data_IF_939433573914
#
_entry.id   IF_939433573914
#
_cell.length_a   1.000
_cell.length_b   1.000
_cell.length_c   1.000
_cell.angle_alpha   90.00
_cell.angle_beta   90.00
_cell.angle_gamma   90.00
#
_symmetry.space_group_name_H-M   'P 1'
#
loop_
_entity.id
_entity.type
_entity.pdbx_description
1 polymer ?
#
# COMPACT_ATOMS: atom_id res chain seq x y z
N UNK A 1 50.90 -31.75 -11.62
CA UNK A 1 49.80 -31.56 -12.44
C UNK A 1 48.48 -30.62 -11.92
N UNK A 2 48.42 -30.33 -9.98
CA UNK A 2 47.16 -29.95 -9.71
C UNK A 2 47.20 -28.21 -10.13
N UNK A 3 48.44 -27.66 -10.32
CA UNK A 3 48.06 -26.28 -10.55
C UNK A 3 47.56 -25.34 -11.91
N UNK A 4 47.81 -26.17 -12.79
CA UNK A 4 47.33 -26.22 -13.89
C UNK A 4 45.81 -25.60 -14.37
N UNK A 5 45.04 -26.67 -13.20
CA UNK A 5 43.89 -27.04 -13.33
C UNK A 5 43.18 -25.67 -12.29
N UNK A 6 43.82 -25.21 -11.37
CA UNK A 6 43.06 -23.67 -10.45
C UNK A 6 42.84 -22.69 -11.75
N UNK A 7 44.20 -22.24 -12.47
CA UNK A 7 44.54 -20.83 -13.41
C UNK A 7 43.07 -21.54 -13.81
N UNK A 8 42.62 -22.47 -14.60
CA UNK A 8 41.70 -22.95 -15.49
C UNK A 8 40.47 -22.03 -15.03
N UNK A 9 40.18 -22.64 -14.10
CA UNK A 9 38.95 -22.53 -13.29
C UNK A 9 38.70 -21.01 -12.75
N UNK A 10 39.78 -20.56 -12.52
CA UNK A 10 39.99 -18.95 -12.21
C UNK A 10 39.42 -17.73 -13.50
N UNK A 11 40.12 -18.38 -14.45
CA UNK A 11 39.69 -17.32 -15.93
C UNK A 11 38.17 -17.81 -16.28
N UNK A 12 37.96 -19.12 -16.19
CA UNK A 12 36.39 -19.38 -16.17
C UNK A 12 35.43 -18.40 -15.70
N UNK A 13 35.66 -19.07 -14.26
CA UNK A 13 35.07 -17.27 -13.34
C UNK A 13 35.33 -16.07 -13.46
N UNK A 14 36.18 -15.68 -14.26
CA UNK A 14 35.89 -14.18 -14.46
C UNK A 14 35.39 -13.88 -15.89
N UNK A 15 35.69 -14.64 -16.78
CA UNK A 15 34.58 -15.17 -17.89
C UNK A 15 32.91 -14.42 -17.65
N UNK A 16 32.74 -15.32 -16.75
CA UNK A 16 31.24 -15.56 -16.66
C UNK A 16 31.03 -13.93 -15.58
N UNK A 17 31.65 -13.71 -15.18
CA UNK A 17 31.92 -12.46 -13.93
C UNK A 17 31.46 -10.89 -14.80
N UNK A 18 32.23 -11.07 -15.72
CA UNK A 18 32.70 -10.16 -16.65
C UNK A 18 31.00 -10.01 -17.78
N UNK A 19 30.66 -10.51 -18.08
CA UNK A 19 29.46 -11.05 -18.72
C UNK A 19 28.17 -10.62 -18.21
N UNK A 20 28.24 -10.96 -17.17
CA UNK A 20 27.09 -10.51 -15.93
C UNK A 20 27.24 -9.88 -15.90
N UNK A 21 28.33 -8.58 -15.41
CA UNK A 21 28.35 -6.92 -15.31
C UNK A 21 27.32 -6.30 -16.66
N UNK A 22 28.19 -7.14 -18.08
CA UNK A 22 27.76 -6.56 -19.11
C UNK A 22 26.30 -6.89 -19.30
N UNK A 23 25.90 -7.57 -18.94
CA UNK A 23 24.04 -8.02 -19.02
C UNK A 23 23.24 -6.81 -18.00
N UNK A 24 23.67 -6.55 -17.17
CA UNK A 24 23.26 -5.73 -15.74
C UNK A 24 23.62 -4.67 -16.07
N UNK A 25 24.16 -3.93 -17.02
CA UNK A 25 24.84 -2.74 -17.16
C UNK A 25 23.79 -2.17 -18.64
N UNK A 26 23.40 -3.09 -18.93
CA UNK A 26 22.53 -2.87 -20.68
C UNK A 26 21.12 -3.02 -19.84
N UNK A 27 20.71 -4.11 -19.26
CA UNK A 27 19.41 -3.48 -18.20
C UNK A 27 18.71 -2.50 -17.98
N UNK A 28 20.02 -2.46 -16.71
CA UNK A 28 19.77 -1.01 -15.99
C UNK A 28 19.69 0.61 -16.98
N UNK A 29 20.64 0.58 -17.91
CA UNK A 29 20.32 1.30 -19.04
C UNK A 29 19.26 1.64 -19.56
N UNK A 30 18.45 0.66 -19.76
CA UNK A 30 17.22 0.33 -20.97
C UNK A 30 15.99 0.99 -19.75
N UNK A 31 15.94 0.59 -18.35
CA UNK A 31 15.50 1.09 -17.79
C UNK A 31 15.14 2.33 -17.04
N UNK A 32 16.91 3.64 -17.65
CA UNK A 32 16.97 4.74 -17.80
C UNK A 32 16.03 5.16 -18.98
N UNK A 33 15.68 5.29 -19.80
CA UNK A 33 15.19 5.36 -21.07
C UNK A 33 13.90 6.05 -21.31
N UNK A 34 13.09 5.50 -19.87
CA UNK A 34 11.55 5.06 -20.25
C UNK A 34 10.93 5.78 -19.15
N UNK A 35 11.38 7.03 -18.62
CA UNK A 35 10.92 8.27 -17.61
C UNK A 35 10.37 9.42 -18.72
N UNK A 36 9.50 9.69 -18.90
CA UNK A 36 8.92 10.72 -19.76
C UNK A 36 9.23 11.85 -19.04
N UNK A 37 10.07 12.95 -19.49
CA UNK A 37 10.14 14.14 -18.59
C UNK A 37 8.73 14.80 -18.53
N UNK A 38 8.06 14.72 -17.61
CA UNK A 38 6.72 15.54 -17.53
C UNK A 38 7.37 17.18 -16.86
N UNK A 39 7.32 17.84 -17.86
CA UNK A 39 7.85 18.98 -17.69
C UNK A 39 7.84 20.42 -16.85
N UNK A 40 8.68 20.62 -15.94
CA UNK A 40 8.42 21.69 -15.19
C UNK A 40 8.24 22.76 -15.63
N UNK A 41 6.78 23.18 -15.99
CA UNK A 41 6.62 24.72 -17.20
C UNK A 41 6.42 25.33 -16.09
N UNK A 42 7.32 26.21 -15.61
CA UNK A 42 7.42 27.48 -15.27
C UNK A 42 6.85 28.62 -16.12
N UNK A 43 5.69 29.18 -15.46
CA UNK A 43 5.26 30.03 -16.33
C UNK A 43 5.73 31.26 -16.04
N UNK A 44 6.50 31.75 -16.78
CA UNK A 44 7.20 33.28 -16.94
C UNK A 44 5.65 33.92 -17.17
N UNK A 45 5.41 35.22 -16.52
CA UNK A 45 5.06 35.98 -16.19
C UNK A 45 4.93 37.10 -17.53
N UNK A 46 4.72 36.98 -18.58
CA UNK A 46 4.20 37.60 -20.12
C UNK A 46 3.11 38.56 -19.47
N UNK A 47 3.40 39.98 -19.90
CA UNK A 47 2.74 40.87 -19.63
C UNK A 47 1.62 41.21 -20.82
N UNK A 48 0.28 40.85 -21.04
CA UNK A 48 -0.39 40.96 -22.54
C UNK A 48 -1.17 41.87 -21.97
N UNK A 49 -1.72 42.85 -23.07
CA UNK A 49 -2.77 44.08 -23.24
C UNK A 49 -4.11 43.06 -22.54
N UNK A 50 -4.81 44.51 -21.92
CA UNK A 50 -5.62 44.19 -21.03
C UNK A 50 -6.98 43.90 -22.30
N UNK A 51 -7.02 43.32 -23.08
CA UNK A 51 -8.40 42.82 -23.35
C UNK A 51 -9.69 42.88 -22.39
N UNK A 52 -10.59 43.64 -22.33
CA UNK A 52 -11.89 43.47 -21.87
C UNK A 52 -12.51 42.80 -22.42
N UNK A 53 -12.61 41.18 -22.40
CA UNK A 53 -13.53 40.27 -23.24
C UNK A 53 -14.66 40.19 -21.41
N UNK A 54 -15.84 41.04 -22.34
CA UNK A 54 -17.39 40.98 -21.70
C UNK A 54 -17.79 39.38 -21.16
N UNK A 55 -17.96 39.03 -20.07
CA UNK A 55 -17.57 38.55 -19.05
C UNK A 55 -18.92 37.89 -19.15
N UNK A 56 -19.58 37.51 -20.37
CA UNK A 56 -20.65 36.48 -20.60
C UNK A 56 -20.99 35.07 -19.62
N UNK A 57 -22.01 35.67 -19.14
CA UNK A 57 -23.19 34.78 -18.13
C UNK A 57 -21.85 33.49 -17.64
N UNK A 58 -22.35 33.79 -16.18
CA UNK A 58 -21.72 33.13 -14.79
C UNK A 58 -22.62 31.42 -15.29
N UNK A 59 -22.01 30.50 -15.74
CA UNK A 59 -22.20 29.17 -15.49
C UNK A 59 -22.64 28.76 -13.95
N UNK A 60 -23.71 28.42 -13.80
CA UNK A 60 -24.40 28.47 -12.27
C UNK A 60 -23.55 27.23 -11.88
N UNK A 61 -22.86 27.40 -10.72
CA UNK A 61 -22.06 26.80 -9.86
C UNK A 61 -22.82 25.52 -9.92
N UNK A 62 -22.81 24.51 -10.09
CA UNK A 62 -23.65 23.49 -9.73
C UNK A 62 -23.00 22.53 -8.21
N UNK A 63 -23.18 23.68 -7.39
CA UNK A 63 -23.68 23.05 -5.74
C UNK A 63 -23.55 21.55 -5.72
N UNK A 64 -22.89 20.92 -6.35
CA UNK A 64 -22.52 19.29 -5.49
C UNK A 64 -23.19 19.38 -3.96
N UNK A 65 -24.39 19.21 -4.06
CA UNK A 65 -24.82 18.82 -2.66
C UNK A 65 -23.50 17.69 -2.03
N UNK A 66 -23.12 18.04 -1.17
CA UNK A 66 -22.15 17.02 -0.27
C UNK A 66 -23.10 16.08 0.06
N UNK A 67 -22.57 14.70 -0.13
CA UNK A 67 -23.57 13.47 -0.13
C UNK A 67 -23.28 13.26 1.63
N UNK A 68 -24.45 13.16 1.75
CA UNK A 68 -25.20 12.57 3.27
C UNK A 68 -24.48 11.72 4.01
N UNK A 69 -23.43 11.95 4.73
CA UNK A 69 -23.08 10.77 5.27
C UNK A 69 -23.65 10.76 6.86
N UNK A 70 -24.21 9.37 7.19
CA UNK A 70 -24.71 9.56 8.59
C UNK A 70 -23.26 9.63 9.62
N UNK A 71 -23.93 9.80 10.60
CA UNK A 71 -23.46 9.63 12.16
C UNK A 71 -22.53 8.65 12.55
N UNK A 72 -23.22 7.71 12.31
CA UNK A 72 -22.32 6.11 12.36
C UNK A 72 -21.48 5.87 11.08
N UNK A 73 -21.48 6.41 10.31
CA UNK A 73 -20.78 6.11 8.93
C UNK A 73 -18.97 6.63 9.75
N UNK A 74 -19.79 8.05 9.77
CA UNK A 74 -18.47 9.30 10.52
C UNK A 74 -17.87 8.72 11.51
N UNK A 75 -18.55 8.41 12.24
CA UNK A 75 -17.73 7.88 13.72
C UNK A 75 -17.13 6.21 13.46
N UNK A 76 -17.40 5.33 12.87
CA UNK A 76 -16.35 4.20 12.34
C UNK A 76 -15.05 4.94 11.14
N UNK A 77 -15.57 5.96 10.46
CA UNK A 77 -14.52 6.30 9.78
C UNK A 77 -13.40 7.04 10.63
N UNK A 78 -13.78 7.70 11.90
CA UNK A 78 -12.83 8.35 12.77
C UNK A 78 -12.04 7.49 13.28
N UNK A 79 -13.07 6.34 13.92
CA UNK A 79 -12.59 5.14 14.39
C UNK A 79 -11.34 4.27 13.98
N UNK A 80 -11.75 3.64 12.57
CA UNK A 80 -11.07 3.41 11.49
C UNK A 80 -9.62 3.78 11.21
N UNK A 81 -9.77 5.28 11.22
CA UNK A 81 -8.51 6.00 11.15
C UNK A 81 -7.68 5.72 12.22
N UNK A 82 -7.91 6.33 13.57
CA UNK A 82 -7.66 6.19 14.71
C UNK A 82 -6.54 4.57 14.97
N UNK A 83 -7.41 4.29 14.76
CA UNK A 83 -6.92 2.22 14.80
C UNK A 83 -5.56 2.44 13.71
N UNK A 84 -5.54 2.60 12.37
CA UNK A 84 -4.57 2.75 11.13
C UNK A 84 -3.15 3.44 11.81
N UNK A 85 -3.68 4.34 12.79
CA UNK A 85 -2.75 5.54 13.10
C UNK A 85 -1.69 4.82 14.49
N UNK A 86 -2.45 4.18 14.91
CA UNK A 86 -2.11 3.81 16.36
C UNK A 86 -1.36 1.85 16.44
N UNK A 87 -1.36 1.59 14.91
CA UNK A 87 -1.07 0.23 15.03
C UNK A 87 0.55 0.49 14.70
N UNK A 88 0.96 -0.74 15.28
CA UNK A 88 2.59 -0.73 15.81
C UNK A 88 3.51 -1.17 14.23
N UNK A 89 4.19 0.24 13.99
CA UNK A 89 5.21 0.12 13.03
C UNK A 89 5.83 -1.32 12.89
N UNK A 90 6.64 -1.30 11.67
CA UNK A 90 7.91 -2.78 12.09
C UNK A 90 9.15 -1.74 12.71
N UNK A 91 8.98 -0.79 13.49
CA UNK A 91 9.96 -0.49 14.20
C UNK A 91 9.75 -1.07 15.89
N UNK A 92 8.77 -1.27 15.94
CA UNK A 92 8.64 -2.10 17.62
C UNK A 92 9.28 -3.58 17.54
N UNK A 93 9.65 -3.89 16.63
CA UNK A 93 10.75 -5.09 16.74
C UNK A 93 12.19 -4.63 16.74
N UNK A 94 12.46 -3.88 16.87
CA UNK A 94 13.76 -3.34 17.01
C UNK A 94 13.94 -3.20 18.34
N UNK A 95 13.37 -3.43 19.22
CA UNK A 95 13.72 -2.83 20.62
C UNK A 95 14.58 -3.93 21.26
N UNK A 96 15.74 -3.34 21.85
CA UNK A 96 16.42 -4.39 22.78
C UNK A 96 15.70 -4.64 23.97
N UNK A 97 15.60 -5.85 24.46
CA UNK A 97 15.45 -6.51 25.84
C UNK A 97 13.98 -7.37 25.78
N UNK A 98 12.95 -7.05 24.59
CA UNK A 98 12.18 -7.75 24.09
C UNK A 98 11.94 -9.68 24.22
N UNK A 99 11.37 -10.13 25.12
CA UNK A 99 11.57 -11.72 24.64
C UNK A 99 11.13 -12.06 23.62
N UNK A 100 11.78 -13.06 22.60
CA UNK A 100 11.38 -13.20 21.50
C UNK A 100 10.39 -14.00 20.98
N UNK A 101 10.18 -15.04 22.32
CA UNK A 101 9.40 -16.15 22.24
C UNK A 101 7.28 -15.22 22.48
N UNK A 102 7.40 -14.14 22.96
CA UNK A 102 6.36 -13.37 23.54
C UNK A 102 5.77 -12.58 22.70
N UNK A 103 4.59 -12.52 21.51
CA UNK A 103 4.02 -11.33 21.15
C UNK A 103 4.42 -9.79 21.78
N UNK A 104 4.68 -9.11 21.11
CA UNK A 104 4.73 -8.01 21.61
C UNK A 104 3.27 -7.28 22.00
N UNK A 105 3.14 -6.39 22.95
CA UNK A 105 1.76 -5.82 23.55
C UNK A 105 1.03 -5.66 22.81
N UNK A 106 1.86 -4.73 22.28
CA UNK A 106 1.24 -3.49 20.63
C UNK A 106 0.77 -4.37 19.78
N UNK A 107 1.09 -5.67 19.29
CA UNK A 107 0.77 -6.13 18.51
C UNK A 107 -0.89 -6.77 18.91
N UNK A 108 -1.03 -7.37 20.28
CA UNK A 108 -1.90 -8.16 20.68
C UNK A 108 -2.93 -7.19 21.13
N UNK A 109 -2.34 -5.81 21.35
CA UNK A 109 -3.60 -4.75 21.45
C UNK A 109 -4.50 -4.42 20.12
N UNK A 110 -3.51 -4.54 18.89
CA UNK A 110 -4.17 -3.54 17.68
C UNK A 110 -5.07 -4.77 17.08
N UNK A 111 -5.03 -6.25 17.56
CA UNK A 111 -5.75 -7.73 17.24
C UNK A 111 -7.13 -7.34 17.43
N UNK A 112 -6.62 -6.79 18.61
CA UNK A 112 -8.11 -7.21 19.60
C UNK A 112 -8.96 -5.53 18.91
N UNK A 113 -8.31 -4.24 18.51
CA UNK A 113 -8.94 -3.43 17.78
C UNK A 113 -9.68 -4.10 16.22
N UNK A 114 -8.71 -4.41 15.81
CA UNK A 114 -9.71 -5.15 14.74
C UNK A 114 -10.62 -6.46 14.73
N UNK A 115 -10.57 -6.99 16.31
CA UNK A 115 -11.82 -7.69 16.12
C UNK A 115 -12.60 -6.28 16.50
N UNK A 116 -12.83 -5.66 16.97
CA UNK A 116 -13.46 -4.80 17.35
C UNK A 116 -13.96 -3.72 16.21
N UNK A 117 -13.36 -3.75 15.34
CA UNK A 117 -14.32 -3.21 13.98
C UNK A 117 -14.81 -4.10 13.58
N UNK A 118 -14.30 -5.40 13.05
CA UNK A 118 -15.07 -6.27 12.84
C UNK A 118 -16.78 -6.78 13.64
N UNK A 119 -16.35 -6.88 15.09
CA UNK A 119 -17.71 -6.73 15.22
C UNK A 119 -18.59 -5.31 14.97
N UNK A 120 -18.12 -4.20 14.96
CA UNK A 120 -19.01 -3.31 14.88
C UNK A 120 -19.49 -3.45 12.82
N UNK A 121 -18.61 -3.85 12.04
CA UNK A 121 -19.41 -4.34 11.04
C UNK A 121 -20.21 -4.74 10.78
N UNK A 122 -20.48 -6.55 11.36
CA UNK A 122 -21.35 -7.28 12.15
C UNK A 122 -22.33 -6.45 11.97
N UNK A 123 -22.92 -5.86 13.05
CA UNK A 123 -23.70 -4.93 14.05
C UNK A 123 -24.09 -4.20 12.75
N UNK A 124 -23.39 -3.54 12.00
CA UNK A 124 -23.85 -2.26 11.03
C UNK A 124 -23.46 -2.43 9.56
N UNK A 125 -24.35 -3.14 8.75
CA UNK A 125 -24.05 -4.07 7.43
C UNK A 125 -24.11 -3.39 6.36
N UNK A 126 -24.40 -1.74 6.83
CA UNK A 126 -24.04 -0.51 5.73
C UNK A 126 -22.98 0.25 5.40
N UNK A 127 -22.54 -0.59 6.64
CA UNK A 127 -20.64 0.15 7.05
C UNK A 127 -20.04 -0.92 5.83
N UNK A 128 -20.31 -1.85 5.14
CA UNK A 128 -19.21 -2.75 4.74
C UNK A 128 -18.31 -2.15 3.78
N UNK A 129 -18.83 -0.89 2.94
CA UNK A 129 -17.66 -0.56 2.12
C UNK A 129 -16.67 0.12 2.59
N UNK A 130 -17.48 0.84 3.71
CA UNK A 130 -16.11 1.47 4.41
C UNK A 130 -15.06 0.48 5.31
N UNK A 131 -15.81 -0.68 5.87
CA UNK A 131 -14.96 -1.83 6.17
C UNK A 131 -14.24 -2.65 5.00
N UNK A 132 -14.33 -2.02 3.93
CA UNK A 132 -13.42 -3.20 2.69
C UNK A 132 -12.65 -1.87 2.42
N UNK A 133 -12.76 -0.80 2.31
CA UNK A 133 -11.93 0.23 2.30
C UNK A 133 -10.36 0.25 3.41
N UNK A 134 -11.41 0.56 4.67
CA UNK A 134 -10.11 0.37 5.66
C UNK A 134 -9.60 -1.04 5.98
N UNK A 135 -9.85 -2.39 5.65
CA UNK A 135 -8.92 -3.36 5.40
C UNK A 135 -8.19 -3.67 4.39
N UNK A 136 -8.61 -2.95 3.16
CA UNK A 136 -7.80 -2.51 1.89
C UNK A 136 -6.94 -1.65 1.75
N UNK A 137 -6.75 -0.76 3.00
CA UNK A 137 -5.96 0.25 3.39
C UNK A 137 -4.81 -0.28 4.45
N UNK A 138 -5.54 -1.03 5.20
CA UNK A 138 -4.96 -1.49 6.14
C UNK A 138 -3.52 -2.51 5.50
N UNK A 139 -3.69 -4.05 5.08
CA UNK A 139 -3.29 -4.77 4.17
C UNK A 139 -1.86 -3.66 3.25
N UNK A 140 -2.97 -3.25 2.66
CA UNK A 140 -1.27 -1.90 1.84
C UNK A 140 -0.36 -0.72 2.49
N UNK A 141 -0.80 -0.96 3.99
CA UNK A 141 0.15 0.07 4.26
C UNK A 141 1.47 -0.59 4.66
N UNK A 142 2.79 -0.40 3.78
CA UNK A 142 3.93 -0.82 4.30
C UNK A 142 4.82 -0.72 5.83
N UNK A 143 4.37 0.23 6.14
CA UNK A 143 4.87 0.62 7.79
C UNK A 143 4.39 -0.32 8.90
N UNK A 144 3.48 -1.39 9.05
CA UNK A 144 2.86 -1.97 9.37
C UNK A 144 3.51 -3.88 9.98
N UNK A 145 3.31 -4.32 10.35
CA UNK A 145 3.87 -5.91 10.83
C UNK A 145 3.19 -6.39 9.81
N UNK A 146 3.92 -7.36 9.15
CA UNK A 146 3.73 -8.51 8.23
C UNK A 146 2.37 -9.11 8.41
N UNK A 147 2.45 -9.62 9.85
CA UNK A 147 0.98 -10.78 10.44
C UNK A 147 -0.10 -9.87 10.28
N UNK A 148 -0.04 -8.27 10.75
CA UNK A 148 -1.14 -7.31 10.92
C UNK A 148 -1.87 -7.40 9.38
N UNK A 149 -1.08 -6.90 8.48
CA UNK A 149 -1.69 -6.54 7.01
C UNK A 149 -1.91 -8.21 6.34
N UNK A 150 -1.36 -9.07 6.85
CA UNK A 150 -1.95 -10.38 6.65
C UNK A 150 -3.64 -10.77 7.10
N UNK A 151 -3.40 -10.51 8.26
CA UNK A 151 -4.93 -10.66 9.04
C UNK A 151 -6.04 -9.33 8.74
N UNK A 152 -5.42 -8.65 7.87
CA UNK A 152 -5.87 -7.15 7.09
C UNK A 152 -6.83 -7.95 5.78
N UNK A 153 -5.93 -8.60 5.30
CA UNK A 153 -5.77 -9.17 4.09
C UNK A 153 -6.71 -9.94 4.14
N UNK A 154 -6.93 -10.78 5.01
CA UNK A 154 -7.52 -12.39 5.50
C UNK A 154 -9.32 -11.69 5.78
N UNK A 155 -9.27 -10.59 6.40
CA UNK A 155 -10.56 -10.05 6.75
C UNK A 155 -11.39 -9.34 5.61
N UNK A 156 -10.27 -8.72 4.66
CA UNK A 156 -11.06 -7.96 3.31
C UNK A 156 -11.59 -9.26 2.70
N UNK A 157 -10.60 -10.35 2.09
CA UNK A 157 -11.07 -11.73 1.67
C UNK A 157 -12.11 -12.17 2.11
N UNK A 158 -12.69 -12.52 3.84
CA UNK A 158 -13.68 -13.24 3.79
C UNK A 158 -14.95 -11.46 3.79
N UNK A 159 -15.00 -10.75 4.06
CA UNK A 159 -15.63 -10.00 4.36
C UNK A 159 -16.40 -9.65 2.55
N UNK A 160 -16.07 -9.54 1.62
CA UNK A 160 -15.94 -9.35 0.59
C UNK A 160 -16.15 -10.30 -0.05
N UNK A 161 -15.84 -11.43 0.35
CA UNK A 161 -16.88 -12.60 -0.41
C UNK A 161 -18.51 -12.98 0.11
N UNK A 162 -18.60 -12.19 1.23
CA UNK A 162 -19.97 -12.66 2.03
C UNK A 162 -20.73 -11.73 1.80
N UNK A 163 -20.05 -10.31 1.25
CA UNK A 163 -20.81 -8.90 0.73
C UNK A 163 -21.45 -9.23 -0.63
N UNK A 164 -20.32 -9.87 -1.74
CA UNK A 164 -20.39 -10.03 -2.69
C UNK A 164 -19.53 -8.88 -3.30
N UNK A 165 -18.84 -8.37 -3.38
CA UNK A 165 -17.89 -6.92 -3.87
C UNK A 165 -16.67 -7.60 -3.71
N UNK A 166 -16.25 -9.15 -3.77
CA UNK A 166 -14.77 -9.59 -4.50
C UNK A 166 -14.64 -9.63 -5.70
N UNK A 167 -14.88 -9.11 -6.50
CA UNK A 167 -14.75 -8.95 -7.52
C UNK A 167 -14.58 -7.53 -8.33
N UNK A 168 -14.59 -6.88 -7.23
CA UNK A 168 -14.56 -5.07 -7.15
C UNK A 168 -13.32 -4.98 -6.38
N UNK A 169 -12.36 -6.14 -5.99
CA UNK A 169 -11.54 -5.62 -5.27
C UNK A 169 -10.44 -6.18 -6.54
N UNK A 170 -8.82 -5.74 -6.37
CA UNK A 170 -7.80 -5.68 -7.21
C UNK A 170 -6.79 -6.30 -6.83
N UNK A 171 -6.95 -7.81 -6.43
CA UNK A 171 -6.31 -8.80 -5.66
C UNK A 171 -5.14 -8.60 -5.95
N UNK A 172 -4.64 -8.11 -7.11
CA UNK A 172 -3.22 -8.30 -7.69
C UNK A 172 -2.42 -7.12 -6.86
N UNK A 173 -3.05 -6.15 -6.34
CA UNK A 173 -1.81 -5.14 -5.66
C UNK A 173 -1.63 -5.86 -4.17
N UNK A 174 -1.90 -6.41 -3.65
CA UNK A 174 -1.15 -7.31 -2.69
C UNK A 174 -0.02 -8.40 -2.83
N UNK A 175 1.37 -7.76 -1.92
CA UNK A 175 2.29 -9.01 -2.26
C UNK A 175 1.92 -10.35 -1.68
N UNK A 176 2.50 -11.00 -3.17
CA UNK A 176 2.09 -12.71 -3.07
C UNK A 176 2.38 -13.07 -1.25
N UNK A 177 3.54 -12.99 -0.80
CA UNK A 177 3.78 -13.18 0.58
C UNK A 177 2.45 -12.73 1.80
N UNK A 178 1.60 -11.74 1.32
CA UNK A 178 0.57 -11.54 2.35
C UNK A 178 -0.65 -12.69 1.87
N UNK A 179 -0.95 -12.85 0.18
CA UNK A 179 -1.70 -13.52 0.08
C UNK A 179 -1.59 -15.41 0.49
N UNK A 180 -0.35 -15.61 1.06
CA UNK A 180 0.20 -16.93 1.33
C UNK A 180 0.01 -17.32 2.90
N UNK A 181 -0.36 -16.05 3.40
CA UNK A 181 0.08 -16.12 5.00
C UNK A 181 -1.98 -16.17 5.12
N UNK A 182 -2.23 -14.85 4.57
CA UNK A 182 -4.01 -14.64 4.99
C UNK A 182 -4.52 -16.02 4.75
N UNK A 183 -4.17 -16.88 3.65
CA UNK A 183 -4.90 -17.72 3.04
C UNK A 183 -4.91 -19.39 3.97
N UNK A 184 -3.72 -18.92 5.02
CA UNK A 184 -3.80 -19.77 6.28
C UNK A 184 -4.34 -19.29 7.96
N UNK A 185 -4.86 -18.59 8.32
CA UNK A 185 -5.19 -17.70 8.91
C UNK A 185 -7.05 -18.12 9.20
#
# INVERSE_FOLDING_TARGET
MKKKKRQLYFLFWAFTFISFISLLGWYLLDQYKSKPSDQMGFLEESPNPVHVVEQKDAHPEEVRALPDISSEELAFRQRAQRVLEDFPKKSILKERGRDPHKPPRELVDASNELGTIEDLLDKNPELVKEGLRFYRKCALTNELLTSLRALCLHNLKTRATASGFDKRIRWNEFPDHLHRIADKL
#
